data_IF_820295050255
#
_entry.id   IF_820295050255
#
_cell.length_a   1.000
_cell.length_b   1.000
_cell.length_c   1.000
_cell.angle_alpha   90.00
_cell.angle_beta   90.00
_cell.angle_gamma   90.00
#
_symmetry.space_group_name_H-M   'P 1'
#
loop_
_entity.id
_entity.type
_entity.pdbx_description
1 polymer ?
#
# COMPACT_ATOMS: atom_id res chain seq x y z
N UNK A 1 -60.96 -29.43 53.57
CA UNK A 1 -60.93 -28.22 53.44
C UNK A 1 -58.80 -28.28 52.80
N UNK A 2 -58.57 -28.71 54.11
CA UNK A 2 -56.79 -27.96 54.63
C UNK A 2 -56.15 -29.12 53.06
N UNK A 3 -57.01 -30.60 53.04
CA UNK A 3 -55.83 -30.63 51.84
C UNK A 3 -56.42 -29.83 50.10
N UNK A 4 -57.29 -29.41 50.28
CA UNK A 4 -56.81 -28.69 48.69
C UNK A 4 -55.98 -27.53 49.00
N UNK A 5 -55.73 -26.64 49.91
CA UNK A 5 -54.84 -25.58 50.03
C UNK A 5 -53.29 -26.21 50.19
N UNK A 6 -52.85 -27.54 50.54
CA UNK A 6 -51.80 -27.82 50.62
C UNK A 6 -51.29 -28.54 49.27
N UNK A 7 -52.48 -28.96 48.30
CA UNK A 7 -52.25 -28.91 46.98
C UNK A 7 -52.01 -28.08 46.05
N UNK A 8 -52.55 -26.79 46.75
CA UNK A 8 -52.45 -25.68 46.00
C UNK A 8 -50.86 -24.92 46.31
N UNK A 9 -50.47 -25.19 47.23
CA UNK A 9 -49.07 -24.59 47.20
C UNK A 9 -48.30 -25.57 46.80
N UNK A 10 -47.83 -26.60 46.83
CA UNK A 10 -47.80 -27.46 46.22
C UNK A 10 -47.34 -27.40 44.38
N UNK A 11 -48.58 -27.28 43.70
CA UNK A 11 -48.67 -26.50 42.38
C UNK A 11 -48.07 -25.63 41.92
N UNK A 12 -48.40 -24.80 42.98
CA UNK A 12 -48.04 -23.10 43.28
C UNK A 12 -46.48 -23.34 43.35
N UNK A 13 -45.60 -24.23 43.94
CA UNK A 13 -44.39 -23.94 44.18
C UNK A 13 -43.92 -24.51 43.18
N UNK A 14 -44.02 -25.98 42.22
CA UNK A 14 -43.64 -26.59 41.40
C UNK A 14 -43.46 -25.51 40.23
N UNK A 15 -44.95 -25.19 39.45
CA UNK A 15 -44.56 -23.91 38.65
C UNK A 15 -44.13 -23.05 39.10
N UNK A 16 -43.91 -22.76 39.95
CA UNK A 16 -42.25 -21.33 40.29
C UNK A 16 -41.39 -22.16 40.10
N UNK A 17 -41.03 -22.78 40.42
CA UNK A 17 -39.43 -23.95 40.28
C UNK A 17 -39.46 -23.68 38.64
N UNK A 18 -40.23 -24.38 38.14
CA UNK A 18 -40.44 -25.00 36.94
C UNK A 18 -39.82 -23.48 35.43
N UNK A 19 -40.67 -22.05 36.33
CA UNK A 19 -40.51 -20.98 35.51
C UNK A 19 -39.13 -20.51 35.88
N UNK A 20 -38.67 -20.28 37.12
CA UNK A 20 -37.10 -19.82 37.61
C UNK A 20 -36.38 -20.78 36.60
N UNK A 21 -36.06 -22.45 36.47
CA UNK A 21 -35.43 -23.01 35.28
C UNK A 21 -35.89 -22.59 33.97
N UNK A 22 -36.73 -22.15 33.42
CA UNK A 22 -37.04 -21.70 32.10
C UNK A 22 -36.47 -20.48 32.05
N UNK A 23 -36.07 -18.92 32.69
CA UNK A 23 -35.73 -18.67 32.41
C UNK A 23 -34.13 -18.37 33.14
N UNK A 24 -33.21 -18.94 33.92
CA UNK A 24 -32.24 -19.49 33.96
C UNK A 24 -31.47 -20.18 32.23
N UNK A 25 -32.37 -21.30 31.72
CA UNK A 25 -32.16 -21.53 30.70
C UNK A 25 -31.92 -20.80 29.45
N UNK A 26 -33.01 -19.97 29.62
CA UNK A 26 -32.70 -18.61 28.86
C UNK A 26 -31.65 -17.73 28.52
N UNK A 27 -31.33 -17.49 29.83
CA UNK A 27 -30.46 -16.52 30.11
C UNK A 27 -29.09 -17.29 29.51
N UNK A 28 -28.71 -18.65 30.19
CA UNK A 28 -27.53 -18.89 29.73
C UNK A 28 -27.53 -19.31 28.31
N UNK A 29 -28.60 -19.42 27.64
CA UNK A 29 -29.17 -19.52 25.88
C UNK A 29 -28.74 -18.11 25.57
N UNK A 30 -28.87 -17.59 25.91
CA UNK A 30 -28.81 -15.84 25.66
C UNK A 30 -27.24 -15.55 26.16
N UNK A 31 -26.56 -16.15 26.79
CA UNK A 31 -25.08 -15.68 26.98
C UNK A 31 -24.04 -16.46 26.03
N UNK A 32 -24.50 -17.47 25.87
CA UNK A 32 -23.81 -18.44 24.60
C UNK A 32 -24.06 -18.01 23.48
N UNK A 33 -24.87 -17.47 23.17
CA UNK A 33 -25.37 -16.54 21.55
C UNK A 33 -24.27 -15.85 21.56
N UNK A 34 -24.67 -14.77 22.71
CA UNK A 34 -23.55 -13.55 22.37
C UNK A 34 -22.06 -13.82 22.48
N UNK A 35 -21.94 -14.80 22.94
CA UNK A 35 -19.95 -15.32 23.18
C UNK A 35 -20.13 -15.42 21.65
N UNK A 36 -20.66 -17.03 21.23
CA UNK A 36 -20.56 -17.34 19.94
C UNK A 36 -20.68 -16.54 18.63
N UNK A 37 -21.44 -15.48 19.28
CA UNK A 37 -21.72 -13.91 18.04
C UNK A 37 -20.05 -13.23 17.94
N UNK A 38 -19.99 -13.02 19.43
CA UNK A 38 -18.48 -12.67 19.62
C UNK A 38 -16.96 -13.07 18.90
N UNK A 39 -17.13 -14.33 18.86
CA UNK A 39 -16.00 -15.18 18.63
C UNK A 39 -16.41 -15.50 17.00
N UNK A 40 -17.62 -15.49 16.55
CA UNK A 40 -17.56 -15.78 14.90
C UNK A 40 -16.86 -13.88 14.36
N UNK A 41 -17.00 -12.97 15.18
CA UNK A 41 -16.89 -11.63 14.88
C UNK A 41 -15.37 -11.01 14.67
N UNK A 42 -14.75 -12.20 15.78
CA UNK A 42 -13.24 -12.06 16.24
C UNK A 42 -13.16 -12.80 15.30
N UNK A 43 -12.74 -13.95 14.99
CA UNK A 43 -12.63 -14.78 13.61
C UNK A 43 -12.77 -14.19 12.39
N UNK A 44 -13.92 -13.20 11.96
CA UNK A 44 -13.89 -12.74 10.82
C UNK A 44 -12.93 -12.33 10.56
N UNK A 45 -12.41 -10.73 11.97
CA UNK A 45 -11.45 -10.11 11.67
C UNK A 45 -9.99 -10.62 11.75
N UNK A 46 -9.99 -11.51 12.40
CA UNK A 46 -8.51 -12.30 12.26
C UNK A 46 -8.38 -12.95 10.82
N UNK A 47 -9.53 -13.22 10.11
CA UNK A 47 -9.08 -13.57 8.88
C UNK A 47 -9.03 -12.50 7.75
N UNK A 48 -9.49 -11.59 7.91
CA UNK A 48 -9.45 -10.42 7.12
C UNK A 48 -7.95 -10.12 7.48
N UNK A 49 -7.23 -9.86 8.20
CA UNK A 49 -6.11 -9.09 9.17
C UNK A 49 -5.11 -10.05 8.20
N UNK A 50 -5.40 -11.33 8.50
CA UNK A 50 -4.50 -12.32 7.43
C UNK A 50 -4.51 -12.31 6.06
N UNK A 51 -5.77 -12.20 5.45
CA UNK A 51 -5.61 -11.91 4.04
C UNK A 51 -4.98 -10.87 3.20
N UNK A 52 -5.12 -9.71 4.26
CA UNK A 52 -4.81 -8.28 3.71
C UNK A 52 -2.96 -8.59 4.38
N UNK A 53 -2.35 -9.09 5.32
CA UNK A 53 -1.20 -9.62 5.25
C UNK A 53 -0.22 -10.33 4.48
N UNK A 54 -1.05 -11.64 4.21
CA UNK A 54 -0.63 -12.06 2.75
C UNK A 54 -0.49 -11.27 1.57
N UNK A 55 -1.51 -10.56 1.70
CA UNK A 55 -1.19 -9.97 0.24
C UNK A 55 -0.51 -9.04 0.18
N UNK A 56 -0.52 -8.23 1.47
CA UNK A 56 1.07 -6.99 1.44
C UNK A 56 2.01 -7.80 1.23
N UNK A 57 2.50 -9.26 1.68
CA UNK A 57 3.93 -10.02 2.05
C UNK A 57 3.83 -10.29 0.29
N UNK A 58 3.17 -11.13 -0.39
CA UNK A 58 3.23 -11.42 -1.73
C UNK A 58 3.14 -9.84 -2.53
N UNK A 59 2.66 -8.70 -2.56
CA UNK A 59 3.23 -7.65 -2.87
C UNK A 59 4.78 -7.36 -2.93
N UNK A 60 5.42 -7.30 -1.37
CA UNK A 60 6.85 -7.39 -0.97
C UNK A 60 7.91 -8.06 -2.22
N UNK A 61 7.18 -9.66 -1.90
CA UNK A 61 8.24 -10.87 -2.36
C UNK A 61 8.11 -10.12 -3.78
N UNK A 62 7.48 -9.95 -4.80
CA UNK A 62 7.50 -9.43 -5.93
C UNK A 62 7.72 -8.29 -6.50
N UNK A 63 8.06 -7.07 -5.56
CA UNK A 63 8.91 -6.52 -5.67
C UNK A 63 10.65 -6.71 -5.37
N UNK A 64 11.12 -7.68 -4.44
CA UNK A 64 12.01 -7.45 -3.99
C UNK A 64 12.94 -8.67 -5.32
N UNK A 65 11.92 -9.22 -5.67
CA UNK A 65 12.46 -10.16 -7.04
C UNK A 65 12.61 -9.46 -8.19
N UNK A 66 11.78 -8.46 -8.66
CA UNK A 66 11.75 -7.48 -9.61
C UNK A 66 13.13 -7.02 -9.65
N UNK A 67 13.36 -6.35 -8.39
CA UNK A 67 14.95 -5.79 -7.76
C UNK A 67 15.56 -6.17 -8.24
N UNK A 68 15.80 -7.52 -7.90
CA UNK A 68 16.73 -8.65 -8.06
C UNK A 68 17.07 -9.16 -9.18
N UNK A 69 16.06 -9.04 -9.82
CA UNK A 69 16.16 -9.49 -11.70
C UNK A 69 16.67 -8.21 -12.10
N UNK A 70 16.21 -6.97 -11.87
CA UNK A 70 16.88 -5.84 -12.63
C UNK A 70 18.47 -5.74 -12.72
N UNK A 71 18.96 -5.64 -11.25
CA UNK A 71 19.93 -5.69 -10.82
C UNK A 71 21.03 -6.15 -11.35
N UNK A 72 20.53 -7.92 -11.83
CA UNK A 72 21.13 -8.77 -12.23
C UNK A 72 21.41 -8.83 -13.54
N UNK A 73 20.49 -7.92 -14.24
CA UNK A 73 20.11 -7.49 -15.55
C UNK A 73 21.65 -6.03 -15.84
N UNK A 74 21.29 -5.32 -14.67
CA UNK A 74 22.47 -4.49 -14.66
C UNK A 74 24.10 -4.42 -15.36
N UNK A 75 24.20 -6.14 -14.42
CA UNK A 75 25.69 -6.29 -14.05
C UNK A 75 26.28 -7.28 -15.69
N UNK A 76 25.55 -6.88 -16.39
CA UNK A 76 25.68 -7.75 -17.61
C UNK A 76 25.36 -7.07 -18.97
N UNK A 77 25.03 -5.35 -18.90
CA UNK A 77 24.66 -4.76 -19.97
C UNK A 77 25.36 -3.83 -20.41
N UNK A 78 25.08 -3.62 -22.24
CA UNK A 78 25.27 -2.28 -22.75
C UNK A 78 24.57 -1.44 -21.78
N UNK A 79 24.92 -0.08 -22.02
CA UNK A 79 23.81 1.32 -21.37
C UNK A 79 22.75 0.88 -22.05
N UNK A 80 22.31 0.82 -23.10
CA UNK A 80 20.91 0.62 -23.70
C UNK A 80 19.86 -0.53 -22.66
N UNK A 81 20.56 -2.04 -22.57
CA UNK A 81 20.20 -2.82 -21.80
C UNK A 81 19.30 -2.15 -20.04
N UNK A 82 20.54 -1.14 -19.46
CA UNK A 82 20.33 -0.94 -18.18
C UNK A 82 19.20 0.36 -18.59
N UNK A 83 19.26 0.76 -19.40
CA UNK A 83 17.56 1.63 -19.59
C UNK A 83 16.58 0.94 -19.81
N UNK A 84 16.77 -0.02 -20.62
CA UNK A 84 15.44 -1.10 -20.17
C UNK A 84 15.28 -1.61 -19.35
N UNK A 85 16.27 -1.93 -18.68
CA UNK A 85 15.93 -2.87 -17.35
C UNK A 85 15.69 -1.97 -16.06
N UNK A 86 15.58 -0.30 -16.36
CA UNK A 86 15.57 0.52 -15.30
C UNK A 86 13.67 0.83 -15.87
N UNK A 87 13.62 1.25 -17.15
CA UNK A 87 11.93 1.23 -17.72
C UNK A 87 11.26 0.08 -16.70
N UNK A 88 11.35 -1.53 -17.18
CA UNK A 88 10.80 -2.17 -16.88
C UNK A 88 10.39 -2.44 -15.41
N UNK A 89 11.36 -1.93 -14.41
CA UNK A 89 11.54 -1.94 -12.97
C UNK A 89 10.95 -0.92 -12.62
N UNK A 90 10.79 -0.04 -13.43
CA UNK A 90 9.89 1.49 -13.04
C UNK A 90 8.14 1.15 -13.23
N UNK A 91 8.19 0.31 -14.48
CA UNK A 91 6.71 0.33 -14.82
C UNK A 91 6.51 -1.44 -14.05
N UNK A 92 7.18 -2.15 -13.53
CA UNK A 92 6.53 -3.40 -12.42
C UNK A 92 6.30 -3.22 -11.24
N UNK A 93 7.33 -1.83 -10.86
CA UNK A 93 7.22 -2.06 -9.07
C UNK A 93 6.69 -0.81 -8.65
N UNK A 94 6.69 0.81 -9.35
CA UNK A 94 5.64 1.58 -9.59
C UNK A 94 4.26 2.12 -10.17
N UNK A 95 4.22 1.12 -11.32
CA UNK A 95 3.18 1.01 -12.35
C UNK A 95 2.50 2.38 -12.65
N UNK A 96 3.59 3.51 -12.69
CA UNK A 96 3.07 4.86 -13.42
C UNK A 96 2.39 5.19 -14.55
N UNK A 97 1.51 5.81 -14.58
CA UNK A 97 0.77 6.05 -16.24
C UNK A 97 2.10 7.03 -16.88
N UNK A 98 2.49 7.71 -16.41
CA UNK A 98 3.70 8.75 -17.49
C UNK A 98 4.85 8.48 -16.34
N UNK A 99 5.87 8.34 -17.03
CA UNK A 99 7.51 8.46 -16.78
C UNK A 99 8.37 8.57 -17.47
N UNK A 100 9.43 9.58 -17.11
CA UNK A 100 10.66 9.86 -18.01
C UNK A 100 11.47 9.59 -17.43
N UNK A 101 13.00 8.98 -17.91
CA UNK A 101 14.02 8.72 -17.34
C UNK A 101 15.16 10.07 -18.30
N UNK A 102 15.23 10.62 -17.54
CA UNK A 102 16.56 11.90 -18.00
C UNK A 102 17.83 10.84 -18.03
N UNK A 103 19.22 11.38 -18.98
CA UNK A 103 20.35 11.38 -18.45
C UNK A 103 21.22 12.36 -18.59
N UNK A 104 22.17 12.64 -17.56
CA UNK A 104 23.14 13.68 -17.92
C UNK A 104 23.99 13.61 -18.72
N UNK A 105 23.89 14.41 -19.66
CA UNK A 105 24.75 14.93 -20.92
C UNK A 105 25.86 15.93 -21.31
N UNK A 106 26.84 16.24 -19.96
CA UNK A 106 27.45 17.28 -19.78
C UNK A 106 26.87 18.55 -18.83
N UNK A 107 26.22 19.75 -19.33
CA UNK A 107 25.07 20.55 -18.38
C UNK A 107 23.79 20.50 -18.82
N UNK A 108 23.53 19.42 -19.30
CA UNK A 108 21.91 19.03 -19.38
C UNK A 108 21.32 17.19 -19.58
N UNK A 109 19.79 17.75 -18.66
CA UNK A 109 19.33 16.93 -18.66
C UNK A 109 18.67 16.37 -19.90
N UNK A 110 18.99 15.05 -20.56
CA UNK A 110 17.80 14.94 -21.92
C UNK A 110 17.34 13.55 -21.58
N UNK A 111 16.18 13.68 -22.06
CA UNK A 111 14.88 12.64 -22.10
C UNK A 111 15.62 11.55 -22.97
N UNK A 112 15.81 10.78 -22.49
CA UNK A 112 16.38 9.21 -22.69
C UNK A 112 15.12 8.20 -23.04
N UNK A 113 14.10 8.48 -22.00
CA UNK A 113 12.72 7.00 -22.33
C UNK A 113 11.59 8.49 -21.92
N UNK A 114 10.46 8.23 -22.42
CA UNK A 114 9.41 9.08 -22.48
C UNK A 114 7.93 7.87 -22.24
N UNK A 115 7.21 7.32 -21.25
CA UNK A 115 6.03 6.75 -21.43
C UNK A 115 5.08 7.19 -21.24
N UNK A 116 3.73 6.89 -21.58
CA UNK A 116 2.66 7.46 -21.28
C UNK A 116 2.40 9.10 -21.60
N UNK A 117 3.29 9.69 -21.85
CA UNK A 117 3.06 10.57 -22.72
C UNK A 117 2.28 11.22 -23.86
N UNK A 118 1.80 12.03 -24.10
CA UNK A 118 0.69 12.29 -25.42
C UNK A 118 1.22 14.02 -25.58
N UNK A 119 1.06 13.89 -26.88
CA UNK A 119 0.84 14.91 -27.46
C UNK A 119 0.19 16.54 -26.84
N UNK A 120 -0.75 16.18 -26.06
CA UNK A 120 -1.77 16.67 -25.25
C UNK A 120 -0.38 17.31 -23.84
N UNK A 121 0.46 16.61 -24.15
CA UNK A 121 0.44 16.83 -22.07
C UNK A 121 2.00 17.79 -22.64
N UNK A 122 1.92 19.02 -21.62
CA UNK A 122 2.99 19.95 -21.34
C UNK A 122 4.32 18.61 -20.78
N UNK A 123 5.39 18.90 -21.70
CA UNK A 123 6.88 17.53 -21.47
C UNK A 123 7.74 18.76 -21.81
N UNK A 124 9.04 18.84 -21.18
CA UNK A 124 10.46 19.30 -21.67
C UNK A 124 10.95 18.13 -21.56
N UNK A 125 11.99 18.51 -22.77
CA UNK A 125 12.16 16.91 -22.72
C UNK A 125 14.32 17.12 -22.46
N UNK A 126 14.52 18.32 -22.32
CA UNK A 126 16.11 19.03 -22.37
C UNK A 126 15.54 20.01 -21.33
N UNK A 127 16.07 19.37 -19.93
CA UNK A 127 16.34 21.04 -19.18
C UNK A 127 18.05 21.11 -18.74
N UNK A 128 18.55 22.73 -19.15
CA UNK A 128 19.36 23.26 -19.13
C UNK A 128 20.41 23.74 -17.60
N UNK A 129 21.71 23.58 -17.42
CA UNK A 129 21.74 23.77 -15.92
C UNK A 129 21.30 25.00 -15.45
N UNK A 130 20.91 26.21 -15.99
CA UNK A 130 20.04 27.05 -15.28
C UNK A 130 18.41 26.79 -14.97
N UNK A 131 17.99 25.72 -15.20
CA UNK A 131 16.76 24.89 -14.82
C UNK A 131 16.62 25.18 -13.53
N UNK A 132 15.76 25.53 -13.07
CA UNK A 132 15.24 24.96 -11.35
C UNK A 132 15.04 23.23 -11.50
N UNK A 133 14.84 22.72 -12.24
CA UNK A 133 14.60 20.92 -11.86
C UNK A 133 16.37 20.68 -12.23
N UNK A 134 17.06 21.26 -12.72
CA UNK A 134 18.22 20.56 -12.69
C UNK A 134 19.09 20.67 -11.87
N UNK A 135 18.99 22.48 -11.50
CA UNK A 135 19.68 22.83 -10.07
C UNK A 135 19.69 21.92 -8.46
N UNK A 136 18.10 21.68 -8.77
CA UNK A 136 17.59 20.63 -6.95
C UNK A 136 17.85 19.23 -7.46
N UNK A 137 17.70 18.13 -8.70
CA UNK A 137 18.08 16.95 -9.16
C UNK A 137 19.68 17.24 -8.83
N UNK A 138 20.30 17.84 -9.67
CA UNK A 138 21.84 17.48 -10.29
C UNK A 138 22.68 18.38 -9.44
N UNK A 139 22.56 19.32 -8.92
CA UNK A 139 23.34 20.33 -8.14
C UNK A 139 23.13 20.21 -6.59
N UNK A 140 21.94 19.69 -6.19
CA UNK A 140 21.52 19.82 -4.80
C UNK A 140 21.44 17.98 -4.43
N UNK A 141 21.24 17.24 -5.27
CA UNK A 141 20.59 15.62 -5.32
C UNK A 141 19.58 15.97 -4.42
N UNK A 142 18.50 16.54 -4.72
CA UNK A 142 17.42 16.66 -3.99
C UNK A 142 16.07 15.82 -4.36
N UNK A 143 15.30 15.15 -3.80
CA UNK A 143 14.33 14.69 -4.23
C UNK A 143 12.71 15.59 -4.57
N UNK A 144 12.06 15.68 -5.81
CA UNK A 144 11.18 16.62 -5.57
C UNK A 144 9.99 15.79 -5.90
N UNK A 145 8.89 16.86 -4.75
CA UNK A 145 7.39 16.18 -4.92
C UNK A 145 6.56 17.23 -4.93
N UNK A 146 5.61 16.80 -5.78
CA UNK A 146 4.48 17.93 -5.74
C UNK A 146 3.21 17.97 -4.51
N UNK A 147 3.31 17.42 -3.74
CA UNK A 147 2.72 17.34 -2.07
C UNK A 147 3.35 18.63 -1.73
N UNK A 148 4.94 19.08 -1.81
CA UNK A 148 5.23 20.19 -1.29
C UNK A 148 5.33 21.43 -1.99
N UNK A 149 4.95 22.67 -1.92
CA UNK A 149 4.30 23.69 -2.98
C UNK A 149 5.37 24.37 -3.36
N UNK A 150 6.74 24.16 -2.92
CA UNK A 150 8.20 24.79 -3.35
C UNK A 150 8.46 24.07 -4.19
N UNK A 151 8.43 22.60 -4.25
CA UNK A 151 8.75 21.36 -5.20
C UNK A 151 7.57 21.56 -6.27
N UNK A 152 6.59 21.27 -5.97
CA UNK A 152 5.54 21.50 -7.18
C UNK A 152 5.76 22.83 -8.19
N UNK A 153 6.34 23.80 -8.05
CA UNK A 153 6.61 25.11 -8.72
C UNK A 153 8.27 25.11 -9.60
N UNK A 154 8.87 23.95 -8.98
CA UNK A 154 10.23 23.64 -9.48
C UNK A 154 9.72 22.63 -10.81
N UNK A 155 8.56 21.68 -10.43
CA UNK A 155 7.84 20.52 -11.48
C UNK A 155 7.23 20.97 -12.14
N UNK A 156 6.60 22.20 -12.59
CA UNK A 156 5.97 23.29 -12.84
C UNK A 156 4.82 22.35 -13.79
N UNK A 157 4.12 21.63 -13.04
CA UNK A 157 2.92 20.49 -13.36
C UNK A 157 3.36 19.38 -14.60
N UNK A 158 4.87 19.47 -15.15
CA UNK A 158 5.58 18.32 -15.47
C UNK A 158 5.33 17.00 -14.95
N UNK A 159 4.90 16.79 -13.63
CA UNK A 159 5.53 15.07 -12.44
C UNK A 159 5.34 15.72 -11.24
N UNK A 160 4.79 14.49 -10.51
CA UNK A 160 4.45 14.30 -9.36
C UNK A 160 5.44 14.31 -8.54
N UNK A 161 6.88 13.62 -8.82
CA UNK A 161 7.87 12.41 -8.20
C UNK A 161 9.36 13.20 -9.31
N UNK A 162 10.32 13.30 -8.64
CA UNK A 162 11.37 13.36 -9.16
C UNK A 162 12.23 12.85 -8.22
N UNK A 163 13.67 12.21 -8.76
CA UNK A 163 14.69 11.90 -7.68
C UNK A 163 15.94 11.42 -9.16
N UNK A 164 17.16 12.11 -8.40
CA UNK A 164 18.45 11.53 -8.47
C UNK A 164 18.34 10.33 -8.53
N UNK A 165 19.23 9.01 -9.83
CA UNK A 165 19.58 8.30 -9.79
C UNK A 165 21.03 8.13 -9.46
N UNK A 166 21.49 7.74 -8.03
CA UNK A 166 22.89 7.64 -8.21
C UNK A 166 23.63 6.65 -8.46
N UNK A 167 24.99 6.64 -9.55
CA UNK A 167 24.92 5.05 -9.82
C UNK A 167 26.43 4.79 -8.73
N UNK A 168 26.26 4.15 -7.92
CA UNK A 168 27.27 3.07 -7.04
C UNK A 168 27.93 3.57 -6.29
N UNK A 169 29.18 3.24 -5.37
CA UNK A 169 29.63 3.77 -4.38
C UNK A 169 30.36 4.44 -4.85
N UNK A 170 30.45 5.64 -4.89
CA UNK A 170 31.38 7.33 -5.84
C UNK A 170 31.17 7.64 -6.03
N UNK A 171 29.59 7.43 -7.34
CA UNK A 171 29.26 8.21 -8.28
C UNK A 171 28.43 9.75 -7.44
N UNK A 172 28.68 10.73 -7.98
CA UNK A 172 28.55 11.99 -7.51
C UNK A 172 27.19 11.75 -8.16
N UNK A 173 25.99 12.73 -7.99
CA UNK A 173 24.99 13.05 -8.71
C UNK A 173 25.24 13.61 -9.94
#
# INVERSE_FOLDING_TARGET
>A
PLMWCIAAIVVGELAARRRRRLEQTERALAETREEADGLADAYANARQTKDRLEARLAGELKTTLALYEGARAVERASAGDVLRGAVDLTRGVLGPEKFSIFLLNGDMLEAAVQEGWTADDTFTRCHTADSALYQAIVAEGRQLCAAYKDDADVLAGEGVLAAPLAGGPGGRP
#
